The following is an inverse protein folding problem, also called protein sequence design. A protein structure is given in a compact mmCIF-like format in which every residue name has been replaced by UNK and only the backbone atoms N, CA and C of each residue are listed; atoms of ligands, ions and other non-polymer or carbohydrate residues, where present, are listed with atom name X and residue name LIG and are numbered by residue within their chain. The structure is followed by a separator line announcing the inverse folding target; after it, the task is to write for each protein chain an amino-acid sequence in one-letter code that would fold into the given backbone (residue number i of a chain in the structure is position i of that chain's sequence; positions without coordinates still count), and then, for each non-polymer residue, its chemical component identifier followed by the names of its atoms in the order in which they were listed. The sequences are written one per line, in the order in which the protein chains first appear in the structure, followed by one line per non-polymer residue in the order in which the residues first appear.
data_IF_920540901729
#
_entry.id   IF_920540901729
#
_cell.length_a   1.000
_cell.length_b   1.000
_cell.length_c   1.000
_cell.angle_alpha   90.00
_cell.angle_beta   90.00
_cell.angle_gamma   90.00
#
_symmetry.space_group_name_H-M   'P 1'
#
loop_
_entity.id
_entity.type
_entity.pdbx_description
1 polymer ?
2 polymer ?
3 non-polymer ?
4 water ?
#
# COMPACT_ATOMS: atom_id res chain seq x y z
N UNK A 1 12.62 -20.36 -6.26
CA UNK A 1 11.72 -20.31 -7.41
C UNK A 1 12.44 -20.26 -8.75
N UNK A 2 11.71 -19.84 -9.80
CA UNK A 2 12.22 -19.73 -11.17
C UNK A 2 13.32 -18.68 -11.31
N UNK A 3 13.46 -17.77 -10.31
CA UNK A 3 14.50 -16.74 -10.35
C UNK A 3 15.75 -17.12 -9.55
N UNK A 4 15.74 -18.32 -8.94
CA UNK A 4 16.86 -18.81 -8.13
C UNK A 4 18.23 -18.79 -8.80
N UNK A 5 18.25 -19.01 -10.14
CA UNK A 5 19.50 -19.03 -10.92
C UNK A 5 19.96 -17.67 -11.43
N UNK A 6 19.16 -16.63 -11.28
CA UNK A 6 19.58 -15.35 -11.78
C UNK A 6 20.24 -14.48 -10.71
N UNK A 7 21.31 -13.79 -11.10
CA UNK A 7 22.00 -12.87 -10.20
C UNK A 7 21.06 -11.78 -9.62
N UNK A 8 21.24 -11.46 -8.33
CA UNK A 8 20.46 -10.39 -7.71
C UNK A 8 20.53 -9.09 -8.54
N UNK A 9 21.75 -8.67 -8.98
CA UNK A 9 21.90 -7.44 -9.73
C UNK A 9 21.14 -7.52 -11.06
N UNK A 10 21.17 -8.68 -11.71
CA UNK A 10 20.47 -8.94 -13.00
C UNK A 10 18.94 -8.84 -12.78
N UNK A 11 18.43 -9.38 -11.69
CA UNK A 11 17.00 -9.29 -11.36
C UNK A 11 16.59 -7.79 -11.14
N UNK A 12 17.40 -6.97 -10.45
CA UNK A 12 17.10 -5.55 -10.21
C UNK A 12 17.10 -4.82 -11.55
N UNK A 13 18.14 -5.06 -12.39
CA UNK A 13 18.25 -4.44 -13.71
C UNK A 13 17.01 -4.79 -14.55
N UNK A 14 16.60 -6.07 -14.56
CA UNK A 14 15.43 -6.52 -15.35
C UNK A 14 14.13 -5.98 -14.75
N UNK A 15 14.04 -5.78 -13.42
CA UNK A 15 12.87 -5.12 -12.81
C UNK A 15 12.71 -3.69 -13.37
N UNK A 16 13.83 -2.94 -13.49
CA UNK A 16 13.81 -1.57 -14.00
C UNK A 16 13.40 -1.54 -15.50
N UNK A 17 13.88 -2.53 -16.28
CA UNK A 17 13.55 -2.68 -17.71
C UNK A 17 12.05 -3.01 -17.85
N UNK A 18 11.55 -3.94 -17.02
CA UNK A 18 10.13 -4.33 -17.04
C UNK A 18 9.25 -3.12 -16.72
N UNK A 19 9.68 -2.28 -15.76
CA UNK A 19 8.95 -1.05 -15.42
C UNK A 19 8.82 -0.13 -16.67
N UNK A 20 9.94 0.10 -17.39
CA UNK A 20 9.99 0.92 -18.62
C UNK A 20 9.07 0.36 -19.71
N UNK A 21 8.97 -0.97 -19.78
CA UNK A 21 8.16 -1.70 -20.75
C UNK A 21 6.70 -1.89 -20.30
N UNK A 22 6.37 -1.40 -19.09
CA UNK A 22 5.03 -1.53 -18.48
C UNK A 22 4.62 -3.00 -18.34
N UNK A 23 5.61 -3.87 -18.01
CA UNK A 23 5.46 -5.30 -17.83
C UNK A 23 5.51 -5.54 -16.31
N UNK A 24 4.44 -5.14 -15.63
CA UNK A 24 4.43 -5.15 -14.17
C UNK A 24 4.41 -6.54 -13.55
N UNK A 25 3.81 -7.55 -14.21
CA UNK A 25 3.82 -8.92 -13.70
C UNK A 25 5.28 -9.42 -13.71
N UNK A 26 6.01 -9.18 -14.82
CA UNK A 26 7.43 -9.52 -14.87
C UNK A 26 8.22 -8.73 -13.81
N UNK A 27 7.94 -7.44 -13.67
CA UNK A 27 8.62 -6.60 -12.67
C UNK A 27 8.47 -7.16 -11.27
N UNK A 28 7.26 -7.58 -10.92
CA UNK A 28 6.97 -8.19 -9.63
C UNK A 28 7.73 -9.51 -9.44
N UNK A 29 7.74 -10.37 -10.48
CA UNK A 29 8.45 -11.65 -10.41
C UNK A 29 9.97 -11.43 -10.22
N UNK A 30 10.55 -10.42 -10.90
CA UNK A 30 11.97 -10.10 -10.75
C UNK A 30 12.25 -9.61 -9.33
N UNK A 31 11.39 -8.72 -8.79
CA UNK A 31 11.60 -8.22 -7.45
C UNK A 31 11.38 -9.31 -6.38
N UNK A 32 10.39 -10.21 -6.55
CA UNK A 32 10.19 -11.35 -5.65
C UNK A 32 11.49 -12.18 -5.66
N UNK A 33 12.06 -12.41 -6.85
CA UNK A 33 13.34 -13.13 -6.94
C UNK A 33 14.47 -12.42 -6.21
N UNK A 34 14.56 -11.07 -6.36
CA UNK A 34 15.59 -10.27 -5.65
C UNK A 34 15.41 -10.39 -4.12
N UNK A 35 14.18 -10.24 -3.62
CA UNK A 35 13.93 -10.35 -2.16
C UNK A 35 14.37 -11.71 -1.64
N UNK A 36 14.05 -12.80 -2.37
CA UNK A 36 14.37 -14.18 -1.99
C UNK A 36 15.86 -14.49 -1.99
N UNK A 37 16.70 -13.57 -2.49
CA UNK A 37 18.15 -13.71 -2.35
C UNK A 37 18.53 -13.58 -0.87
N UNK A 38 17.63 -13.01 -0.06
CA UNK A 38 17.89 -12.95 1.38
C UNK A 38 18.56 -11.71 1.91
N UNK A 39 19.08 -10.84 1.03
CA UNK A 39 19.70 -9.59 1.43
C UNK A 39 18.63 -8.54 1.64
N UNK A 40 18.88 -7.57 2.54
CA UNK A 40 17.97 -6.45 2.74
C UNK A 40 17.88 -5.60 1.43
N UNK A 41 16.79 -4.83 1.25
CA UNK A 41 16.61 -3.99 0.06
C UNK A 41 17.00 -2.55 0.33
N UNK A 42 17.55 -1.88 -0.68
CA UNK A 42 17.88 -0.46 -0.59
C UNK A 42 16.56 0.32 -0.76
N UNK A 43 16.58 1.63 -0.57
CA UNK A 43 15.36 2.40 -0.75
C UNK A 43 14.82 2.28 -2.18
N UNK A 44 15.68 2.40 -3.22
CA UNK A 44 15.23 2.26 -4.60
C UNK A 44 14.61 0.88 -4.83
N UNK A 45 15.25 -0.18 -4.31
CA UNK A 45 14.73 -1.55 -4.47
C UNK A 45 13.39 -1.78 -3.79
N UNK A 46 13.20 -1.22 -2.57
CA UNK A 46 11.91 -1.25 -1.85
C UNK A 46 10.86 -0.59 -2.73
N UNK A 47 11.20 0.57 -3.35
CA UNK A 47 10.27 1.24 -4.25
C UNK A 47 9.93 0.39 -5.47
N UNK A 48 10.91 -0.33 -6.02
CA UNK A 48 10.68 -1.19 -7.18
C UNK A 48 9.71 -2.32 -6.82
N UNK A 49 9.90 -2.94 -5.64
CA UNK A 49 9.04 -4.00 -5.13
C UNK A 49 7.60 -3.48 -5.02
N UNK A 50 7.43 -2.33 -4.36
CA UNK A 50 6.13 -1.73 -4.13
C UNK A 50 5.43 -1.33 -5.40
N UNK A 51 6.10 -0.60 -6.32
CA UNK A 51 5.47 -0.18 -7.60
C UNK A 51 5.04 -1.44 -8.39
N UNK A 52 5.88 -2.49 -8.41
CA UNK A 52 5.57 -3.71 -9.16
C UNK A 52 4.22 -4.32 -8.71
N UNK A 53 4.13 -4.65 -7.40
CA UNK A 53 2.96 -5.31 -6.87
C UNK A 53 1.77 -4.37 -6.83
N UNK A 54 1.97 -3.06 -6.66
CA UNK A 54 0.85 -2.13 -6.67
C UNK A 54 0.19 -2.13 -8.04
N UNK A 55 1.00 -2.18 -9.10
CA UNK A 55 0.43 -2.20 -10.44
C UNK A 55 -0.28 -3.50 -10.70
N UNK A 56 0.28 -4.61 -10.25
CA UNK A 56 -0.33 -5.93 -10.45
C UNK A 56 -1.69 -5.99 -9.72
N UNK A 57 -1.68 -5.73 -8.40
CA UNK A 57 -2.89 -5.79 -7.60
C UNK A 57 -3.92 -4.75 -8.07
N UNK A 58 -3.45 -3.59 -8.58
CA UNK A 58 -4.32 -2.55 -9.10
C UNK A 58 -5.20 -3.04 -10.23
N UNK A 59 -4.61 -3.77 -11.17
CA UNK A 59 -5.38 -4.34 -12.27
C UNK A 59 -6.43 -5.34 -11.76
N UNK A 60 -6.04 -6.14 -10.76
CA UNK A 60 -6.94 -7.14 -10.18
C UNK A 60 -8.12 -6.46 -9.43
N UNK A 61 -7.84 -5.38 -8.65
CA UNK A 61 -8.87 -4.64 -7.89
C UNK A 61 -9.87 -4.02 -8.85
N UNK A 62 -9.38 -3.37 -9.92
CA UNK A 62 -10.22 -2.72 -10.91
C UNK A 62 -11.12 -3.78 -11.57
N UNK A 63 -10.56 -4.95 -11.93
CA UNK A 63 -11.33 -6.05 -12.53
C UNK A 63 -12.38 -6.59 -11.54
N UNK A 64 -11.96 -6.85 -10.29
CA UNK A 64 -12.85 -7.36 -9.24
C UNK A 64 -14.06 -6.44 -9.04
N UNK A 65 -13.84 -5.10 -9.03
CA UNK A 65 -14.91 -4.13 -8.82
C UNK A 65 -15.92 -4.16 -9.95
N UNK A 66 -15.46 -4.26 -11.21
CA UNK A 66 -16.32 -4.36 -12.40
C UNK A 66 -17.21 -5.62 -12.27
N UNK A 67 -16.59 -6.78 -11.96
CA UNK A 67 -17.27 -8.08 -11.81
C UNK A 67 -18.26 -8.09 -10.66
N UNK A 68 -17.84 -7.56 -9.48
CA UNK A 68 -18.71 -7.51 -8.30
C UNK A 68 -19.97 -6.65 -8.60
N UNK A 69 -19.80 -5.55 -9.31
CA UNK A 69 -20.87 -4.64 -9.70
C UNK A 69 -21.85 -5.35 -10.65
N UNK A 70 -21.32 -6.15 -11.59
CA UNK A 70 -22.18 -6.90 -12.51
C UNK A 70 -22.95 -7.97 -11.71
N UNK A 71 -22.26 -8.67 -10.77
CA UNK A 71 -22.83 -9.72 -9.93
C UNK A 71 -23.97 -9.19 -9.06
N UNK A 72 -23.76 -8.02 -8.42
CA UNK A 72 -24.77 -7.38 -7.58
C UNK A 72 -26.01 -7.00 -8.39
N UNK A 73 -25.82 -6.47 -9.62
CA UNK A 73 -26.90 -6.12 -10.56
C UNK A 73 -27.69 -7.38 -10.95
N UNK A 74 -26.99 -8.52 -11.16
CA UNK A 74 -27.61 -9.80 -11.53
C UNK A 74 -28.39 -10.43 -10.36
N UNK A 75 -28.28 -9.84 -9.15
CA UNK A 75 -28.97 -10.31 -7.93
C UNK A 75 -29.93 -9.26 -7.37
N UNK A 83 -27.60 -17.97 -13.94
CA UNK A 83 -26.38 -18.71 -14.27
C UNK A 83 -25.25 -18.46 -13.29
N UNK A 84 -24.34 -19.43 -13.08
CA UNK A 84 -23.27 -19.23 -12.08
C UNK A 84 -22.02 -18.50 -12.61
N UNK A 85 -21.97 -18.21 -13.89
CA UNK A 85 -20.77 -17.66 -14.56
C UNK A 85 -20.23 -16.37 -13.96
N UNK A 86 -21.09 -15.39 -13.63
CA UNK A 86 -20.61 -14.12 -13.09
C UNK A 86 -19.92 -14.38 -11.76
N UNK A 87 -20.57 -15.18 -10.88
CA UNK A 87 -20.01 -15.53 -9.57
C UNK A 87 -18.71 -16.29 -9.74
N UNK A 88 -18.69 -17.29 -10.64
CA UNK A 88 -17.49 -18.09 -10.88
C UNK A 88 -16.32 -17.20 -11.33
N UNK A 89 -16.57 -16.29 -12.28
CA UNK A 89 -15.49 -15.47 -12.80
C UNK A 89 -15.05 -14.43 -11.78
N UNK A 90 -16.01 -13.85 -11.02
CA UNK A 90 -15.62 -12.89 -9.96
C UNK A 90 -14.74 -13.65 -8.92
N UNK A 91 -15.09 -14.91 -8.56
CA UNK A 91 -14.34 -15.76 -7.66
C UNK A 91 -12.93 -16.02 -8.21
N UNK A 92 -12.81 -16.32 -9.52
CA UNK A 92 -11.51 -16.58 -10.17
C UNK A 92 -10.58 -15.36 -9.96
N UNK A 93 -11.05 -14.16 -10.33
CA UNK A 93 -10.27 -12.91 -10.19
C UNK A 93 -9.96 -12.67 -8.70
N UNK A 94 -10.94 -12.91 -7.82
CA UNK A 94 -10.77 -12.73 -6.38
C UNK A 94 -9.67 -13.60 -5.83
N UNK A 95 -9.65 -14.90 -6.20
CA UNK A 95 -8.67 -15.86 -5.73
C UNK A 95 -7.27 -15.43 -6.21
N UNK A 96 -7.18 -14.91 -7.43
CA UNK A 96 -5.91 -14.47 -7.99
C UNK A 96 -5.40 -13.25 -7.24
N UNK A 97 -6.31 -12.30 -6.92
CA UNK A 97 -5.99 -11.11 -6.13
C UNK A 97 -5.48 -11.53 -4.72
N UNK A 98 -6.21 -12.46 -4.06
CA UNK A 98 -5.83 -13.00 -2.76
C UNK A 98 -4.44 -13.66 -2.81
N UNK A 99 -4.16 -14.36 -3.90
CA UNK A 99 -2.86 -15.00 -4.11
C UNK A 99 -1.74 -13.97 -4.18
N UNK A 100 -1.98 -12.85 -4.90
CA UNK A 100 -0.99 -11.77 -4.99
C UNK A 100 -0.76 -11.14 -3.59
N UNK A 101 -1.84 -10.89 -2.86
CA UNK A 101 -1.69 -10.34 -1.51
C UNK A 101 -0.93 -11.30 -0.61
N UNK A 102 -1.27 -12.63 -0.65
CA UNK A 102 -0.57 -13.60 0.18
C UNK A 102 0.92 -13.65 -0.18
N UNK A 103 1.25 -13.50 -1.48
CA UNK A 103 2.65 -13.47 -1.93
C UNK A 103 3.39 -12.29 -1.29
N UNK A 104 2.80 -11.09 -1.34
CA UNK A 104 3.47 -9.88 -0.80
C UNK A 104 3.60 -10.00 0.71
N UNK A 105 2.53 -10.41 1.37
CA UNK A 105 2.56 -10.60 2.81
C UNK A 105 3.61 -11.67 3.24
N UNK A 106 3.80 -12.69 2.41
CA UNK A 106 4.78 -13.75 2.66
C UNK A 106 6.19 -13.22 2.56
N UNK A 107 6.46 -12.35 1.59
CA UNK A 107 7.78 -11.71 1.48
C UNK A 107 8.05 -10.80 2.69
N UNK A 108 7.02 -10.06 3.11
CA UNK A 108 7.18 -9.17 4.25
C UNK A 108 7.46 -9.96 5.53
N UNK A 109 6.78 -11.12 5.72
CA UNK A 109 6.88 -11.99 6.89
C UNK A 109 8.08 -12.92 6.83
N UNK A 110 8.68 -13.08 5.64
CA UNK A 110 9.81 -13.98 5.41
C UNK A 110 10.85 -13.41 4.42
N UNK A 111 11.71 -12.47 4.85
CA UNK A 111 11.89 -11.97 6.20
C UNK A 111 12.17 -10.49 6.20
N UNK A 112 11.50 -9.74 5.31
CA UNK A 112 11.75 -8.31 5.15
C UNK A 112 11.56 -7.52 6.44
N UNK A 113 10.41 -7.71 7.11
CA UNK A 113 10.10 -6.89 8.29
C UNK A 113 11.07 -7.16 9.43
N UNK A 114 11.28 -8.43 9.77
CA UNK A 114 12.13 -8.75 10.92
C UNK A 114 13.57 -8.26 10.74
N UNK A 115 14.03 -8.16 9.48
CA UNK A 115 15.38 -7.68 9.21
C UNK A 115 15.45 -6.17 9.02
N UNK A 116 14.31 -5.46 9.11
CA UNK A 116 14.30 -4.01 8.91
C UNK A 116 14.40 -3.29 10.26
N UNK A 117 15.53 -2.67 10.50
CA UNK A 117 15.84 -1.93 11.72
C UNK A 117 15.73 -0.43 11.58
N UNK A 118 16.04 0.10 10.39
CA UNK A 118 15.93 1.54 10.23
C UNK A 118 14.49 1.94 10.06
N UNK A 119 14.13 3.13 10.56
CA UNK A 119 12.76 3.59 10.45
C UNK A 119 12.24 3.66 9.02
N UNK A 120 13.06 4.13 8.06
CA UNK A 120 12.63 4.22 6.67
C UNK A 120 12.26 2.86 6.09
N UNK A 121 13.03 1.80 6.38
CA UNK A 121 12.68 0.50 5.87
C UNK A 121 11.52 -0.15 6.64
N UNK A 122 11.58 -0.10 7.98
CA UNK A 122 10.55 -0.71 8.83
C UNK A 122 9.16 -0.10 8.59
N UNK A 123 9.07 1.25 8.55
CA UNK A 123 7.79 1.92 8.27
C UNK A 123 7.28 1.55 6.88
N UNK A 124 8.18 1.57 5.86
CA UNK A 124 7.85 1.18 4.50
C UNK A 124 7.21 -0.23 4.48
N UNK A 125 7.85 -1.24 5.06
CA UNK A 125 7.32 -2.60 5.02
C UNK A 125 6.02 -2.74 5.81
N UNK A 126 5.90 -2.04 6.96
CA UNK A 126 4.69 -2.17 7.78
C UNK A 126 3.52 -1.51 7.08
N UNK A 127 3.76 -0.40 6.37
CA UNK A 127 2.73 0.25 5.56
C UNK A 127 2.29 -0.74 4.47
N UNK A 128 3.25 -1.42 3.78
CA UNK A 128 2.89 -2.41 2.77
C UNK A 128 2.03 -3.51 3.37
N UNK A 129 2.39 -3.99 4.59
CA UNK A 129 1.61 -5.02 5.25
C UNK A 129 0.16 -4.54 5.47
N UNK A 130 -0.02 -3.30 5.98
CA UNK A 130 -1.32 -2.66 6.12
C UNK A 130 -2.07 -2.61 4.80
N UNK A 131 -1.40 -2.20 3.72
CA UNK A 131 -2.03 -2.07 2.40
C UNK A 131 -2.51 -3.38 1.87
N UNK A 132 -1.70 -4.45 1.95
CA UNK A 132 -2.11 -5.73 1.37
C UNK A 132 -3.15 -6.43 2.24
N UNK A 133 -3.20 -6.13 3.55
CA UNK A 133 -4.33 -6.67 4.32
C UNK A 133 -5.59 -5.85 3.97
N UNK A 134 -5.42 -4.55 3.66
CA UNK A 134 -6.54 -3.72 3.26
C UNK A 134 -7.16 -4.26 1.92
N UNK A 135 -6.32 -4.61 0.94
CA UNK A 135 -6.76 -5.20 -0.35
C UNK A 135 -7.49 -6.51 -0.11
N UNK A 136 -7.02 -7.32 0.85
CA UNK A 136 -7.74 -8.53 1.22
C UNK A 136 -9.10 -8.16 1.85
N UNK A 137 -9.13 -7.15 2.73
CA UNK A 137 -10.38 -6.74 3.37
C UNK A 137 -11.42 -6.24 2.36
N UNK A 138 -10.99 -5.58 1.25
CA UNK A 138 -11.89 -5.06 0.21
C UNK A 138 -12.74 -6.20 -0.38
N UNK A 139 -12.18 -7.44 -0.43
CA UNK A 139 -12.88 -8.59 -1.02
C UNK A 139 -13.41 -9.59 0.03
N UNK A 140 -13.11 -9.36 1.31
CA UNK A 140 -13.48 -10.28 2.37
C UNK A 140 -14.91 -10.11 2.84
N UNK A 141 -15.48 -11.19 3.37
CA UNK A 141 -16.86 -11.19 3.90
C UNK A 141 -16.90 -11.78 5.34
N UNK A 142 -17.81 -11.25 6.18
CA UNK A 142 -18.11 -11.70 7.54
C UNK A 142 -17.02 -11.67 8.60
N UNK A 143 -16.80 -12.83 9.26
CA UNK A 143 -15.81 -12.97 10.34
C UNK A 143 -14.37 -12.90 9.81
N UNK A 144 -14.09 -13.57 8.66
CA UNK A 144 -12.77 -13.50 8.03
C UNK A 144 -12.39 -12.02 7.88
N UNK A 145 -13.37 -11.21 7.39
CA UNK A 145 -13.22 -9.78 7.20
C UNK A 145 -12.77 -9.07 8.47
N UNK A 146 -13.40 -9.41 9.62
CA UNK A 146 -13.06 -8.79 10.91
C UNK A 146 -11.59 -8.98 11.29
N UNK A 147 -11.10 -10.23 11.23
CA UNK A 147 -9.71 -10.56 11.54
C UNK A 147 -8.74 -9.91 10.55
N UNK A 148 -9.08 -9.88 9.23
CA UNK A 148 -8.22 -9.25 8.22
C UNK A 148 -8.11 -7.75 8.52
N UNK A 149 -9.25 -7.12 8.92
CA UNK A 149 -9.32 -5.70 9.24
C UNK A 149 -8.42 -5.41 10.43
N UNK A 150 -8.45 -6.29 11.44
CA UNK A 150 -7.60 -6.06 12.60
C UNK A 150 -6.11 -6.18 12.26
N UNK A 151 -5.75 -7.14 11.39
CA UNK A 151 -4.38 -7.31 10.93
C UNK A 151 -3.91 -6.03 10.18
N UNK A 152 -4.77 -5.46 9.30
CA UNK A 152 -4.40 -4.21 8.60
C UNK A 152 -4.19 -3.08 9.62
N UNK A 153 -5.15 -2.92 10.55
CA UNK A 153 -5.11 -1.91 11.60
C UNK A 153 -3.80 -2.00 12.40
N UNK A 154 -3.47 -3.23 12.87
CA UNK A 154 -2.28 -3.49 13.67
C UNK A 154 -1.00 -3.08 12.95
N UNK A 155 -0.86 -3.45 11.66
CA UNK A 155 0.33 -3.07 10.90
C UNK A 155 0.42 -1.55 10.71
N UNK A 156 -0.71 -0.87 10.31
CA UNK A 156 -0.72 0.57 10.14
C UNK A 156 -0.38 1.26 11.44
N UNK A 157 -0.93 0.78 12.56
CA UNK A 157 -0.71 1.38 13.89
C UNK A 157 0.77 1.33 14.30
N UNK A 158 1.41 0.16 14.13
CA UNK A 158 2.82 -0.02 14.44
C UNK A 158 3.66 0.92 13.54
N UNK A 159 3.31 1.02 12.24
CA UNK A 159 4.03 1.88 11.32
C UNK A 159 3.87 3.35 11.76
N UNK A 160 2.65 3.74 12.17
CA UNK A 160 2.38 5.12 12.61
C UNK A 160 3.20 5.45 13.86
N UNK A 161 3.24 4.54 14.83
CA UNK A 161 4.00 4.77 16.07
C UNK A 161 5.48 5.03 15.78
N UNK A 162 6.08 4.19 14.93
CA UNK A 162 7.48 4.37 14.57
C UNK A 162 7.67 5.67 13.81
N UNK A 163 6.80 5.94 12.81
CA UNK A 163 6.91 7.15 11.98
C UNK A 163 6.86 8.43 12.84
N UNK A 164 5.95 8.47 13.82
CA UNK A 164 5.78 9.65 14.69
C UNK A 164 6.99 9.89 15.56
N UNK A 165 7.63 8.82 15.99
CA UNK A 165 8.82 8.88 16.85
C UNK A 165 10.12 9.17 16.06
N UNK A 166 10.26 8.61 14.84
CA UNK A 166 11.52 8.63 14.10
C UNK A 166 11.61 9.49 12.85
N UNK A 167 10.49 9.97 12.33
CA UNK A 167 10.51 10.73 11.08
C UNK A 167 9.86 12.09 11.24
N UNK A 168 10.31 13.12 10.44
CA UNK A 168 9.64 14.42 10.54
C UNK A 168 8.25 14.35 9.91
N UNK A 169 7.31 15.27 10.26
CA UNK A 169 5.94 15.18 9.72
C UNK A 169 5.81 15.33 8.20
N UNK A 170 6.89 15.78 7.50
CA UNK A 170 6.87 15.94 6.05
C UNK A 170 7.46 14.72 5.34
N UNK A 171 7.98 13.74 6.11
CA UNK A 171 8.58 12.56 5.49
C UNK A 171 7.58 11.90 4.52
N UNK A 172 7.94 11.76 3.20
CA UNK A 172 6.99 11.19 2.25
C UNK A 172 6.47 9.80 2.64
N UNK A 173 7.31 8.99 3.30
CA UNK A 173 6.85 7.66 3.73
C UNK A 173 5.78 7.83 4.81
N UNK A 174 6.06 8.69 5.80
CA UNK A 174 5.11 9.00 6.88
C UNK A 174 3.81 9.54 6.28
N UNK A 175 3.90 10.48 5.32
CA UNK A 175 2.71 11.05 4.66
C UNK A 175 1.87 9.99 3.89
N UNK A 176 2.52 9.12 3.08
CA UNK A 176 1.82 8.07 2.34
C UNK A 176 1.16 7.06 3.27
N UNK A 177 1.81 6.73 4.41
CA UNK A 177 1.25 5.86 5.43
C UNK A 177 -0.02 6.46 5.99
N UNK A 178 0.04 7.72 6.45
CA UNK A 178 -1.11 8.39 7.04
C UNK A 178 -2.28 8.50 6.06
N UNK A 179 -1.98 8.79 4.78
CA UNK A 179 -2.97 8.85 3.72
C UNK A 179 -3.69 7.51 3.60
N UNK A 180 -2.93 6.42 3.50
CA UNK A 180 -3.52 5.09 3.37
C UNK A 180 -4.26 4.66 4.63
N UNK A 181 -3.73 4.95 5.82
CA UNK A 181 -4.39 4.58 7.06
C UNK A 181 -5.73 5.35 7.13
N UNK A 182 -5.75 6.60 6.68
CA UNK A 182 -6.97 7.41 6.67
C UNK A 182 -8.04 6.78 5.77
N UNK A 183 -7.63 6.29 4.59
CA UNK A 183 -8.59 5.63 3.69
C UNK A 183 -9.06 4.29 4.30
N UNK A 184 -8.16 3.54 4.97
CA UNK A 184 -8.50 2.33 5.71
C UNK A 184 -9.64 2.70 6.70
N UNK A 185 -9.44 3.76 7.51
CA UNK A 185 -10.46 4.18 8.46
C UNK A 185 -11.77 4.54 7.77
N UNK A 186 -11.71 5.32 6.69
CA UNK A 186 -12.92 5.78 6.03
C UNK A 186 -13.81 4.67 5.48
N UNK A 187 -13.22 3.78 4.68
CA UNK A 187 -14.06 2.81 4.00
C UNK A 187 -13.87 1.34 4.38
N UNK A 188 -12.85 1.01 5.18
CA UNK A 188 -12.69 -0.39 5.61
C UNK A 188 -13.22 -0.55 7.01
N UNK A 189 -12.77 0.33 7.93
CA UNK A 189 -13.13 0.29 9.35
C UNK A 189 -14.45 1.02 9.62
N UNK A 190 -15.04 1.68 8.59
CA UNK A 190 -16.28 2.47 8.71
C UNK A 190 -16.16 3.48 9.88
N UNK A 191 -15.01 4.17 9.91
CA UNK A 191 -14.68 5.18 10.90
C UNK A 191 -14.37 6.48 10.13
N UNK A 192 -15.39 7.05 9.41
CA UNK A 192 -15.13 8.29 8.66
C UNK A 192 -14.59 9.43 9.51
N UNK A 193 -15.03 9.55 10.77
CA UNK A 193 -14.54 10.65 11.60
C UNK A 193 -13.07 10.48 11.94
N UNK A 194 -12.64 9.24 12.25
CA UNK A 194 -11.23 8.95 12.48
C UNK A 194 -10.41 9.29 11.23
N UNK A 195 -10.95 8.92 10.04
CA UNK A 195 -10.28 9.20 8.75
C UNK A 195 -10.04 10.67 8.53
N UNK A 196 -11.10 11.49 8.73
CA UNK A 196 -11.01 12.93 8.54
C UNK A 196 -10.03 13.53 9.55
N UNK A 197 -10.10 13.11 10.83
CA UNK A 197 -9.19 13.60 11.87
C UNK A 197 -7.73 13.32 11.53
N UNK A 198 -7.46 12.08 11.10
CA UNK A 198 -6.08 11.72 10.75
C UNK A 198 -5.59 12.51 9.54
N UNK A 199 -6.43 12.65 8.50
CA UNK A 199 -6.02 13.41 7.32
C UNK A 199 -5.72 14.87 7.62
N UNK A 200 -6.61 15.50 8.43
CA UNK A 200 -6.46 16.91 8.83
C UNK A 200 -5.18 17.14 9.63
N UNK A 201 -5.01 16.37 10.72
CA UNK A 201 -3.82 16.48 11.58
C UNK A 201 -2.53 16.28 10.77
N UNK A 202 -2.49 15.22 9.94
CA UNK A 202 -1.31 14.92 9.12
C UNK A 202 -0.98 16.09 8.18
N UNK A 203 -2.00 16.62 7.49
CA UNK A 203 -1.83 17.76 6.57
C UNK A 203 -1.30 18.97 7.30
N UNK A 204 -1.93 19.28 8.44
CA UNK A 204 -1.56 20.46 9.25
C UNK A 204 -0.16 20.36 9.84
N UNK A 205 0.27 19.21 10.30
CA UNK A 205 1.59 19.01 10.87
C UNK A 205 2.65 19.05 9.76
N UNK A 206 2.33 18.53 8.57
CA UNK A 206 3.27 18.62 7.46
C UNK A 206 3.40 20.08 7.00
N UNK A 207 2.26 20.82 6.87
CA UNK A 207 2.25 22.22 6.45
C UNK A 207 3.23 23.04 7.31
N UNK A 208 3.21 22.85 8.64
CA UNK A 208 4.06 23.56 9.59
C UNK A 208 5.54 23.24 9.51
N UNK A 209 5.90 22.11 8.84
CA UNK A 209 7.28 21.65 8.74
C UNK A 209 7.86 21.90 7.32
N UNK A 210 7.05 22.40 6.36
CA UNK A 210 7.51 22.64 4.97
C UNK A 210 8.69 23.60 4.88
N UNK A 211 8.75 24.60 5.79
CA UNK A 211 9.81 25.63 5.78
C UNK A 211 11.21 25.04 5.96
N UNK A 212 11.32 23.81 6.50
CA UNK A 212 12.61 23.13 6.76
C UNK A 212 13.18 22.44 5.52
N UNK A 213 12.36 22.31 4.45
CA UNK A 213 12.72 21.54 3.27
C UNK A 213 13.35 22.29 2.13
N UNK A 214 14.13 21.54 1.34
CA UNK A 214 14.75 21.98 0.10
C UNK A 214 13.65 21.99 -0.95
N UNK A 215 13.92 22.58 -2.11
CA UNK A 215 13.00 22.68 -3.24
C UNK A 215 12.47 21.28 -3.66
N UNK A 216 13.38 20.27 -3.78
CA UNK A 216 12.99 18.92 -4.19
C UNK A 216 12.17 18.20 -3.12
N UNK A 217 12.58 18.29 -1.85
CA UNK A 217 11.85 17.64 -0.75
C UNK A 217 10.47 18.25 -0.60
N UNK A 218 10.40 19.58 -0.78
CA UNK A 218 9.15 20.35 -0.75
C UNK A 218 8.16 19.77 -1.78
N UNK A 219 8.63 19.54 -3.04
CA UNK A 219 7.84 18.97 -4.12
C UNK A 219 7.31 17.57 -3.74
N UNK A 220 8.19 16.71 -3.18
CA UNK A 220 7.82 15.36 -2.75
C UNK A 220 6.71 15.34 -1.71
N UNK A 221 6.88 16.13 -0.63
CA UNK A 221 5.91 16.25 0.48
C UNK A 221 4.60 16.88 0.03
N UNK A 222 4.66 18.01 -0.75
CA UNK A 222 3.42 18.67 -1.19
C UNK A 222 2.58 17.79 -2.13
N UNK A 223 3.24 16.90 -2.92
CA UNK A 223 2.54 15.96 -3.79
C UNK A 223 1.59 15.07 -2.95
N UNK A 224 2.08 14.50 -1.85
CA UNK A 224 1.26 13.61 -1.00
C UNK A 224 0.25 14.41 -0.19
N UNK A 225 0.62 15.63 0.25
CA UNK A 225 -0.31 16.49 0.98
C UNK A 225 -1.54 16.82 0.13
N UNK A 226 -1.36 17.02 -1.19
CA UNK A 226 -2.43 17.26 -2.14
C UNK A 226 -3.39 16.06 -2.15
N UNK A 227 -2.87 14.82 -2.02
CA UNK A 227 -3.72 13.63 -1.91
C UNK A 227 -4.63 13.67 -0.67
N UNK A 228 -4.09 14.08 0.53
CA UNK A 228 -4.84 14.22 1.78
C UNK A 228 -5.93 15.24 1.55
N UNK A 229 -5.57 16.37 0.91
CA UNK A 229 -6.53 17.44 0.59
C UNK A 229 -7.64 16.95 -0.35
N UNK A 230 -7.30 16.18 -1.42
CA UNK A 230 -8.29 15.62 -2.36
C UNK A 230 -9.30 14.78 -1.60
N UNK A 231 -8.82 13.91 -0.67
CA UNK A 231 -9.72 13.09 0.13
C UNK A 231 -10.58 13.93 1.05
N UNK A 232 -9.98 14.89 1.77
CA UNK A 232 -10.76 15.76 2.67
C UNK A 232 -11.86 16.52 1.95
N UNK A 233 -11.58 17.00 0.72
CA UNK A 233 -12.54 17.70 -0.15
C UNK A 233 -13.75 16.81 -0.43
N UNK A 234 -13.53 15.52 -0.67
CA UNK A 234 -14.62 14.60 -0.94
C UNK A 234 -15.31 14.12 0.32
N UNK A 235 -14.63 14.17 1.49
CA UNK A 235 -15.17 13.72 2.77
C UNK A 235 -15.89 14.75 3.62
N UNK A 236 -15.62 16.04 3.39
CA UNK A 236 -16.17 17.12 4.23
C UNK A 236 -16.97 18.16 3.43
N UNK B 1 -17.24 1.94 -8.41
CA UNK B 1 -17.11 2.49 -7.05
C UNK B 1 -16.17 3.68 -7.07
N UNK B 2 -16.51 4.74 -6.29
CA UNK B 2 -15.66 5.93 -6.14
C UNK B 2 -14.45 5.50 -5.25
N UNK B 3 -13.23 5.60 -5.82
CA UNK B 3 -12.01 5.22 -5.11
C UNK B 3 -11.30 6.46 -4.59
N UNK B 4 -10.96 6.47 -3.30
CA UNK B 4 -10.25 7.58 -2.70
C UNK B 4 -8.76 7.51 -3.01
N UNK B 5 -8.06 8.64 -2.83
CA UNK B 5 -6.63 8.75 -3.10
C UNK B 5 -5.82 7.96 -2.14
N UNK B 6 -4.96 7.06 -2.67
CA UNK B 6 -4.04 6.30 -1.84
C UNK B 6 -2.63 6.47 -2.43
N UNK B 7 -1.59 6.10 -1.65
CA UNK B 7 -0.20 6.27 -2.04
C UNK B 7 0.19 5.49 -3.33
N UNK B 8 1.09 6.07 -4.11
CA UNK B 8 1.69 5.42 -5.28
C UNK B 8 0.83 5.28 -6.51
N UNK B 9 1.26 4.36 -7.43
CA UNK B 9 0.53 4.19 -8.71
C UNK B 9 -0.96 3.93 -8.52
N UNK B 10 -1.78 4.75 -9.20
CA UNK B 10 -3.24 4.73 -9.28
C UNK B 10 -3.54 3.74 -10.41
N UNK B 11 -3.19 2.47 -10.16
CA UNK B 11 -3.20 1.32 -11.07
C UNK B 11 -4.53 0.56 -11.19
N UNK B 12 -5.55 1.02 -10.44
CA UNK B 12 -6.89 0.44 -10.51
C UNK B 12 -7.86 1.47 -11.11
X LIG C 1 15.35 7.08 -0.75
X LIG C 1 14.92 7.09 -2.19
X LIG C 1 15.71 6.31 -4.43
X LIG C 1 14.33 5.73 -6.33
X LIG C 1 14.47 5.97 -4.96
X LIG C 1 12.98 5.41 -6.89
X LIG C 1 12.74 4.61 -8.08
X LIG C 1 11.41 4.46 -8.39
X LIG C 1 11.78 5.79 -6.34
X LIG C 1 10.82 3.73 -9.50
X LIG C 1 13.81 7.51 -2.54
X LIG C 1 14.32 6.46 0.19
X LIG C 1 15.84 6.58 -3.04
X LIG C 1 15.45 5.81 -7.16
X LIG C 1 16.70 6.11 -6.62
X LIG C 1 16.83 6.36 -5.26
X LIG C 1 10.40 5.25 -7.22
X LIG C 1 11.65 3.08 -10.31
X LIG C 1 9.57 3.69 -9.75
#
# INVERSE_FOLDING_TARGET
GAMGSMERASLIQKAKLAEQAERYEDMAAFMKGAVEKGEELSCEERNLLSVAYKNVVGGQRAAWRVLSSIEQKSNEEGSEEKGPEVREYREKVETELQGVCDTVLGLLDSHLIKEAGDAESRVFYLKMKGDYYRYLAEVATGDDKKRIIDSARSAYQEAMDISKKEMPPTNPIRLGLALNFSVFHYEIANSPEEAISLAKTTFDEAMADLHTLSEDSYKDSTLIMQLLRDNLTLWTADNAGEEGGEAPQEPQS
KLMFKTEGPDSD
KM8 C1 C2 C3 C7 C8 C9 C10 C11 C12 C13 O C N C6 C5 C4 S N2 N1
#
